data_IF_848451729062
#
_entry.id   IF_848451729062
#
_cell.length_a   1.000
_cell.length_b   1.000
_cell.length_c   1.000
_cell.angle_alpha   90.00
_cell.angle_beta   90.00
_cell.angle_gamma   90.00
#
_symmetry.space_group_name_H-M   'P 1'
#
loop_
_entity.id
_entity.type
_entity.pdbx_description
1 polymer ?
#
# COMPACT_ATOMS: atom_id res chain seq x y z
N UNK A 1 -20.53 3.62 -15.26
CA UNK A 1 -20.75 2.14 -14.28
C UNK A 1 -18.99 1.78 -14.07
N UNK A 2 -18.41 1.21 -15.32
CA UNK A 2 -17.29 1.01 -15.11
C UNK A 2 -16.22 1.54 -14.59
N UNK A 3 -16.28 3.44 -15.18
CA UNK A 3 -15.29 3.77 -14.50
C UNK A 3 -15.82 4.33 -13.01
N UNK A 4 -16.98 4.58 -12.68
CA UNK A 4 -17.81 5.16 -11.60
C UNK A 4 -17.19 3.73 -10.71
N UNK A 5 -17.01 2.45 -10.61
CA UNK A 5 -16.66 1.27 -9.82
C UNK A 5 -14.94 1.54 -9.95
N UNK A 6 -14.46 1.81 -10.89
CA UNK A 6 -12.65 2.15 -10.67
C UNK A 6 -12.53 3.14 -9.77
N UNK A 7 -13.00 4.56 -10.16
CA UNK A 7 -12.93 5.85 -9.05
C UNK A 7 -13.38 5.55 -7.90
N UNK A 8 -14.29 4.13 -7.34
CA UNK A 8 -14.57 3.86 -6.13
C UNK A 8 -13.30 2.51 -5.55
N UNK A 9 -12.62 1.83 -6.33
CA UNK A 9 -11.89 1.22 -5.94
C UNK A 9 -10.45 2.08 -5.71
N UNK A 10 -10.48 2.85 -6.71
CA UNK A 10 -9.05 3.95 -6.27
C UNK A 10 -9.64 5.01 -4.93
N UNK A 11 -10.67 5.39 -4.69
CA UNK A 11 -11.32 5.55 -2.89
C UNK A 11 -10.72 4.84 -1.95
N UNK A 12 -11.21 3.49 -2.52
CA UNK A 12 -10.85 2.61 -1.58
C UNK A 12 -9.82 2.10 -0.70
N UNK A 13 -8.96 2.14 -1.95
CA UNK A 13 -7.24 2.06 -1.75
C UNK A 13 -6.40 3.54 -1.07
N UNK A 14 -7.05 4.44 -1.22
CA UNK A 14 -6.53 5.59 -0.65
C UNK A 14 -6.85 5.60 0.33
N UNK A 15 -8.30 4.68 1.05
CA UNK A 15 -8.68 4.77 2.19
C UNK A 15 -7.68 4.26 3.02
N UNK A 16 -7.00 3.34 2.81
CA UNK A 16 -6.27 2.10 3.42
C UNK A 16 -5.15 2.29 3.67
N UNK A 17 -4.84 3.22 3.52
CA UNK A 17 -3.30 3.76 3.33
C UNK A 17 -3.00 4.29 4.97
N UNK A 18 -3.94 5.25 5.87
CA UNK A 18 -3.72 6.19 6.57
C UNK A 18 -4.11 4.32 8.17
N UNK A 19 -4.70 3.31 7.98
CA UNK A 19 -4.65 2.30 8.79
C UNK A 19 -3.81 1.38 8.92
N UNK A 20 -3.10 1.14 7.51
CA UNK A 20 -1.92 0.65 7.77
C UNK A 20 -0.61 1.20 8.33
N UNK A 21 -0.41 2.56 8.24
CA UNK A 21 0.73 3.04 8.62
C UNK A 21 -0.28 3.11 10.31
N UNK A 22 -0.55 2.78 11.07
CA UNK A 22 -1.54 2.68 12.18
C UNK A 22 -0.93 1.38 12.80
N UNK A 23 -1.61 0.29 11.78
CA UNK A 23 -1.31 -0.85 12.11
C UNK A 23 0.65 -1.17 12.14
N UNK A 24 1.28 -1.05 11.70
CA UNK A 24 2.71 -1.01 11.73
C UNK A 24 3.42 -0.20 12.92
N UNK A 25 2.78 1.01 12.79
CA UNK A 25 2.81 1.93 14.47
C UNK A 25 2.61 1.08 15.97
N UNK A 26 1.60 0.20 15.41
CA UNK A 26 1.42 -0.46 17.12
C UNK A 26 1.75 -1.89 16.83
N UNK A 27 2.48 -2.49 16.02
CA UNK A 27 3.16 -3.58 15.63
C UNK A 27 4.70 -3.12 15.71
N UNK A 28 5.07 -1.95 16.16
CA UNK A 28 6.55 -1.44 16.28
C UNK A 28 6.37 -1.54 17.63
N UNK A 29 5.02 -0.95 18.72
CA UNK A 29 5.29 -0.90 20.12
C UNK A 29 4.26 -1.67 20.62
N UNK A 30 3.90 -2.95 20.31
CA UNK A 30 3.47 -4.59 20.55
C UNK A 30 5.21 -5.53 21.76
N UNK A 31 5.25 -4.83 23.03
CA UNK A 31 6.23 -5.81 23.92
C UNK A 31 5.70 -6.86 23.96
N UNK A 32 4.62 -7.32 24.05
CA UNK A 32 4.31 -8.71 24.51
C UNK A 32 3.98 -9.74 23.68
N UNK A 33 4.42 -9.92 22.37
CA UNK A 33 4.20 -10.47 21.36
C UNK A 33 5.34 -11.42 20.96
N UNK A 34 5.05 -13.01 21.57
CA UNK A 34 5.98 -14.04 20.73
C UNK A 34 6.79 -13.57 19.21
N UNK A 35 8.21 -13.54 19.12
CA UNK A 35 8.62 -13.34 18.05
C UNK A 35 7.95 -14.15 16.85
N UNK A 36 7.79 -15.29 16.61
CA UNK A 36 6.98 -16.44 15.69
C UNK A 36 5.54 -15.23 15.23
N UNK A 37 4.96 -15.01 16.25
CA UNK A 37 3.18 -14.36 15.80
C UNK A 37 3.84 -13.21 15.62
N UNK A 38 4.77 -12.36 15.74
CA UNK A 38 5.24 -11.14 15.67
C UNK A 38 6.09 -11.09 13.94
N UNK A 39 6.36 -11.84 13.44
CA UNK A 39 7.01 -11.92 12.52
C UNK A 39 6.26 -11.88 11.11
N UNK A 40 4.50 -13.15 11.76
CA UNK A 40 3.60 -13.40 10.72
C UNK A 40 2.78 -11.64 11.33
N UNK A 41 2.77 -11.42 11.70
CA UNK A 41 1.48 -10.33 11.65
C UNK A 41 2.08 -9.13 10.71
N UNK A 42 3.96 -8.98 11.18
CA UNK A 42 4.36 -8.06 10.05
C UNK A 42 4.64 -8.50 8.64
N UNK A 43 4.60 -9.75 8.62
CA UNK A 43 4.48 -10.83 7.12
C UNK A 43 3.11 -10.11 6.44
N UNK A 44 1.91 -10.10 7.39
CA UNK A 44 0.35 -9.83 6.94
C UNK A 44 0.22 -8.10 6.55
N UNK A 45 1.01 -7.62 7.38
CA UNK A 45 0.94 -6.12 7.11
C UNK A 45 1.98 -5.69 6.00
N UNK A 46 2.93 -6.46 5.67
CA UNK A 46 3.42 -5.86 4.39
C UNK A 46 2.71 -6.55 3.53
N UNK A 47 2.08 -7.95 3.09
CA UNK A 47 1.38 -8.68 2.77
C UNK A 47 0.20 -7.67 1.64
N UNK A 48 -0.28 -7.08 2.96
CA UNK A 48 -1.66 -6.40 2.57
C UNK A 48 -1.14 -4.94 1.89
N UNK A 49 -0.21 -3.95 2.85
CA UNK A 49 0.29 -3.50 1.40
C UNK A 49 0.58 -3.63 0.37
N UNK A 50 1.36 -4.50 -0.08
CA UNK A 50 1.88 -4.85 -1.28
C UNK A 50 0.51 -5.31 -2.46
N UNK A 51 -0.27 -5.98 -1.35
CA UNK A 51 -1.53 -6.19 -2.35
C UNK A 51 -2.85 -4.68 -2.34
N UNK A 52 -2.51 -3.79 -1.47
CA UNK A 52 -3.14 -2.89 -1.71
C UNK A 52 -2.23 -1.77 -3.01
N UNK A 53 -1.10 -2.13 -2.96
CA UNK A 53 -0.25 -1.06 -3.68
C UNK A 53 -0.87 -1.69 -5.70
N UNK A 54 -0.51 -3.33 -5.35
CA UNK A 54 -0.66 -4.10 -6.70
C UNK A 54 -2.58 -3.65 -7.26
N UNK A 55 -3.32 -3.55 -6.29
CA UNK A 55 -4.53 -3.05 -6.95
C UNK A 55 -4.71 -1.97 -7.69
N UNK A 56 -4.02 -0.86 -6.48
CA UNK A 56 -4.10 0.71 -6.85
C UNK A 56 -3.30 0.66 -8.80
N UNK A 57 -1.82 -0.30 -8.40
CA UNK A 57 -1.53 -0.27 -9.88
C UNK A 57 -1.92 -0.52 -10.95
N UNK A 58 -2.79 -1.79 -10.76
CA UNK A 58 -3.93 -2.55 -11.75
C UNK A 58 -4.79 -1.57 -12.22
N UNK A 59 -5.93 -1.12 -11.23
CA UNK A 59 -6.92 -0.37 -11.53
C UNK A 59 -6.30 1.06 -12.31
N UNK A 60 -5.11 1.76 -12.12
CA UNK A 60 -4.86 2.75 -12.68
C UNK A 60 -4.56 2.00 -14.44
N UNK A 61 -3.38 1.09 -14.19
CA UNK A 61 -3.06 0.32 -15.90
C UNK A 61 -4.62 0.56 -16.48
N UNK A 62 -5.72 -0.12 -16.06
CA UNK A 62 -6.68 -0.12 -16.37
C UNK A 62 -7.87 1.10 -16.79
N UNK A 63 -7.46 1.74 -16.29
CA UNK A 63 -8.06 3.42 -16.46
C UNK A 63 -6.85 4.04 -17.69
N UNK A 64 -5.91 3.99 -17.63
CA UNK A 64 -5.17 4.09 -18.62
C UNK A 64 -5.57 3.74 -19.84
N UNK A 65 -5.96 2.11 -19.95
CA UNK A 65 -5.93 1.66 -20.81
C UNK A 65 -7.34 1.63 -21.85
N UNK A 66 -8.25 1.82 -20.76
CA UNK A 66 -9.80 1.17 -21.17
C UNK A 66 -10.49 2.79 -21.49
N UNK A 67 -9.71 3.86 -20.43
CA UNK A 67 -10.95 4.97 -21.11
C UNK A 67 -9.49 6.27 -21.81
N UNK A 68 -11.02 6.72 -22.45
CA UNK A 68 -9.90 8.18 -23.31
C UNK A 68 -10.02 9.46 -22.64
N UNK A 69 -9.09 9.16 -21.31
CA UNK A 69 -8.75 9.91 -20.00
C UNK A 69 -8.24 11.39 -20.81
N UNK A 70 -8.20 12.79 -20.17
CA UNK A 70 -7.47 13.57 -20.80
C UNK A 70 -6.48 13.92 -20.25
N UNK A 71 -5.21 13.93 -21.18
CA UNK A 71 -3.77 13.87 -20.35
C UNK A 71 -3.15 14.35 -19.28
N UNK A 72 -3.64 15.23 -18.55
CA UNK A 72 -3.13 15.87 -17.32
C UNK A 72 -3.74 14.57 -16.11
N UNK A 73 -5.30 13.89 -16.44
CA UNK A 73 -5.60 12.99 -15.57
C UNK A 73 -4.90 11.77 -15.84
N UNK A 74 -4.28 11.14 -16.82
CA UNK A 74 -2.96 10.35 -16.80
C UNK A 74 -1.78 10.83 -16.57
N UNK A 75 -1.53 11.95 -16.27
CA UNK A 75 -0.16 12.54 -15.77
C UNK A 75 -0.29 12.50 -14.18
N UNK A 76 -1.48 12.67 -13.58
CA UNK A 76 -1.70 12.22 -12.34
C UNK A 76 -2.15 11.30 -12.07
N UNK A 77 -2.52 10.15 -12.78
CA UNK A 77 -2.41 8.76 -12.45
C UNK A 77 -0.87 8.36 -12.10
N UNK A 78 -0.14 8.96 -13.44
CA UNK A 78 1.40 8.18 -13.46
C UNK A 78 1.77 8.82 -12.15
N UNK A 79 1.71 10.31 -11.74
CA UNK A 79 2.57 10.39 -10.65
C UNK A 79 2.17 9.67 -9.11
N UNK A 80 1.03 9.40 -9.43
CA UNK A 80 0.13 8.71 -7.91
C UNK A 80 1.04 7.69 -8.14
N UNK A 81 0.92 6.68 -9.10
CA UNK A 81 1.39 5.14 -9.04
C UNK A 81 3.21 5.54 -8.49
N UNK A 82 3.98 6.20 -9.33
CA UNK A 82 5.20 7.12 -8.67
C UNK A 82 5.48 7.47 -7.26
N UNK A 83 4.64 7.78 -6.46
CA UNK A 83 4.08 8.05 -5.37
C UNK A 83 3.97 6.64 -4.35
N UNK A 84 3.77 5.65 -5.02
CA UNK A 84 3.75 4.16 -4.34
C UNK A 84 4.95 3.62 -4.10
N UNK A 85 5.92 4.19 -4.63
CA UNK A 85 7.11 3.87 -4.49
C UNK A 85 8.05 4.12 -3.63
N UNK A 86 8.14 5.07 -3.15
CA UNK A 86 8.83 5.49 -1.36
C UNK A 86 7.96 4.63 -0.39
N UNK A 87 6.67 4.71 -0.75
CA UNK A 87 5.98 4.20 0.45
C UNK A 87 6.16 2.85 0.49
N UNK A 88 6.47 2.20 -0.97
CA UNK A 88 6.98 0.59 -0.33
C UNK A 88 8.48 0.56 0.00
N UNK A 89 9.33 1.58 -0.35
CA UNK A 89 10.67 1.92 0.26
C UNK A 89 10.47 1.53 1.66
N UNK A 90 9.59 2.98 2.32
CA UNK A 90 9.79 2.96 3.67
C UNK A 90 9.44 1.38 4.54
N UNK A 91 8.01 0.74 3.73
CA UNK A 91 7.44 -0.10 4.29
C UNK A 91 8.66 -1.45 4.64
N UNK A 92 9.55 -1.55 3.60
CA UNK A 92 10.85 -2.44 3.42
C UNK A 92 11.92 -1.75 4.48
N UNK A 93 12.36 -0.40 4.46
CA UNK A 93 12.99 -0.24 6.03
C UNK A 93 12.84 -0.33 6.96
N UNK A 94 11.38 -0.37 7.38
CA UNK A 94 10.58 -0.53 8.36
C UNK A 94 10.95 -2.09 8.71
N UNK A 95 10.27 -2.98 8.15
CA UNK A 95 10.76 -4.47 8.00
C UNK A 95 12.22 -4.54 8.16
N UNK A 96 13.32 -3.82 7.61
CA UNK A 96 14.86 -4.09 7.90
C UNK A 96 15.11 -3.71 9.40
N UNK A 97 14.82 -2.29 9.76
CA UNK A 97 15.08 -2.20 10.86
C UNK A 97 14.22 -3.28 11.99
N UNK A 98 13.10 -3.49 12.05
CA UNK A 98 12.54 -3.78 13.07
C UNK A 98 13.02 -5.89 12.89
N UNK A 99 13.53 -6.34 11.90
CA UNK A 99 14.19 -7.51 12.54
C UNK A 99 15.58 -7.46 13.05
N UNK A 100 16.45 -6.62 12.44
CA UNK A 100 17.27 -6.06 13.32
C UNK A 100 17.40 -6.01 14.86
N UNK A 101 16.13 -5.59 15.17
CA UNK A 101 16.52 -5.17 16.46
C UNK A 101 15.71 -6.22 17.94
N UNK A 102 15.37 -7.48 17.04
CA UNK A 102 15.25 -9.05 18.04
C UNK A 102 15.75 -9.59 17.27
N UNK A 103 17.14 -9.72 16.54
CA UNK A 103 18.14 -10.69 16.69
C UNK A 103 19.19 -10.34 17.79
#
# INVERSE_FOLDING_TARGET
>A
MSQDVALGLLQLVALTIPPIAVLIKMLRRSENLNWRTRKLSFGLAIGSVVSFIATGAVVVLYLVSSASLPLLLQVGLALAVVGLLPFALFTLVLYREHKQSFQ
#
